data_IF_820153554884
#
_entry.id   IF_820153554884
#
_cell.length_a   1.000
_cell.length_b   1.000
_cell.length_c   1.000
_cell.angle_alpha   90.00
_cell.angle_beta   90.00
_cell.angle_gamma   90.00
#
_symmetry.space_group_name_H-M   'P 1'
#
loop_
_entity.id
_entity.type
_entity.pdbx_description
1 polymer ?
#
# COMPACT_ATOMS: atom_id res chain seq x y z
N UNK A 1 -2.04 9.99 -15.47
CA UNK A 1 -1.31 10.07 -14.08
C UNK A 1 -1.89 9.40 -13.00
N UNK A 2 -1.81 8.52 -12.60
CA UNK A 2 -1.71 7.98 -11.21
C UNK A 2 -1.81 8.62 -9.70
N UNK A 3 -2.53 8.42 -8.65
CA UNK A 3 -2.57 9.54 -8.19
C UNK A 3 -3.12 8.64 -6.67
N UNK A 4 -2.21 9.49 -5.21
CA UNK A 4 -2.66 8.94 -3.92
C UNK A 4 -4.32 8.48 -3.44
N UNK A 5 -5.06 8.98 -4.47
CA UNK A 5 -6.32 9.13 -4.29
C UNK A 5 -7.11 8.17 -5.15
N UNK A 6 -6.44 7.91 -6.29
CA UNK A 6 -6.80 6.33 -6.49
C UNK A 6 -6.68 5.37 -6.00
N UNK A 7 -5.49 5.13 -5.55
CA UNK A 7 -4.64 4.26 -4.48
C UNK A 7 -5.69 4.67 -2.93
N UNK A 8 -6.25 5.19 -2.63
CA UNK A 8 -7.15 5.11 -1.51
C UNK A 8 -8.64 4.44 -1.66
N UNK A 9 -9.01 4.94 -2.58
CA UNK A 9 -10.47 4.54 -3.50
C UNK A 9 -9.98 2.68 -3.74
N UNK A 10 -9.38 2.50 -3.59
CA UNK A 10 -9.66 0.71 -3.76
C UNK A 10 -9.76 -0.12 -3.14
N UNK A 11 -10.52 -1.07 -3.67
CA UNK A 11 -11.35 -1.60 -2.68
C UNK A 11 -10.28 -3.17 -2.95
N UNK A 12 -10.18 -3.15 -1.37
CA UNK A 12 -9.81 -4.39 -1.27
C UNK A 12 -10.41 -5.69 -1.47
N UNK A 13 -9.68 -7.13 -1.80
CA UNK A 13 -10.51 -7.98 -2.15
C UNK A 13 -10.77 -8.73 -0.16
N UNK A 14 -11.27 -9.45 -0.42
CA UNK A 14 -12.10 -10.50 0.75
C UNK A 14 -11.02 -10.90 2.13
N UNK A 15 -9.96 -10.83 1.25
CA UNK A 15 -8.60 -11.60 2.29
C UNK A 15 -7.56 -11.15 1.86
N UNK A 16 -7.09 -9.84 2.07
CA UNK A 16 -5.74 -8.95 1.26
C UNK A 16 -4.55 -9.26 2.32
N UNK A 17 -3.43 -9.79 1.09
CA UNK A 17 -2.18 -10.12 1.50
C UNK A 17 -2.04 -9.13 3.01
N UNK A 18 -0.85 -9.46 3.78
CA UNK A 18 -0.74 -8.80 4.87
C UNK A 18 0.54 -7.85 4.34
N UNK A 19 1.09 -8.04 3.55
CA UNK A 19 2.43 -7.20 2.58
C UNK A 19 0.85 -6.10 1.48
N UNK A 20 0.37 -6.41 0.88
CA UNK A 20 -0.40 -5.93 0.81
C UNK A 20 -1.50 -4.72 1.30
N UNK A 21 -1.79 -4.92 2.46
CA UNK A 21 -1.82 -3.95 3.53
C UNK A 21 -1.23 -2.97 3.90
N UNK A 22 -0.31 -3.27 4.25
CA UNK A 22 0.98 -2.24 4.30
C UNK A 22 1.21 -1.21 3.28
N UNK A 23 1.56 -2.18 1.90
CA UNK A 23 1.76 -1.28 1.03
C UNK A 23 0.75 -0.50 0.57
N UNK A 24 -0.53 -0.57 0.67
CA UNK A 24 -1.84 0.55 0.22
C UNK A 24 -1.54 1.45 1.44
N UNK A 25 -1.48 0.87 2.91
CA UNK A 25 -1.61 1.88 3.68
C UNK A 25 -0.04 3.22 3.63
N UNK A 26 1.06 2.52 3.10
CA UNK A 26 1.79 3.07 3.18
C UNK A 26 1.54 4.10 1.93
N UNK A 27 1.39 3.68 0.46
CA UNK A 27 1.08 4.56 -0.68
C UNK A 27 -0.38 5.40 -0.76
N UNK A 28 -1.16 4.97 0.25
CA UNK A 28 -2.10 6.42 0.77
C UNK A 28 -1.16 7.32 1.44
N UNK A 29 -0.06 7.81 1.24
CA UNK A 29 0.64 8.69 2.51
C UNK A 29 0.88 8.29 3.77
N UNK A 30 0.26 7.74 4.33
CA UNK A 30 0.59 7.24 5.68
C UNK A 30 2.39 6.76 6.01
N UNK A 31 2.29 7.23 7.33
CA UNK A 31 3.24 6.49 7.83
C UNK A 31 3.34 5.77 8.31
N UNK A 32 4.10 4.59 9.51
CA UNK A 32 3.93 3.34 10.23
C UNK A 32 5.28 2.96 10.85
N UNK A 33 5.25 2.44 12.40
CA UNK A 33 5.90 1.58 13.00
C UNK A 33 5.67 0.61 13.60
N UNK A 34 6.65 -0.30 13.99
CA UNK A 34 5.82 -1.87 14.33
C UNK A 34 4.79 -1.70 15.38
N UNK A 35 4.54 -1.21 16.27
CA UNK A 35 3.48 -1.13 17.05
C UNK A 35 2.15 -0.30 16.53
N UNK A 36 1.97 0.83 15.59
CA UNK A 36 1.01 0.86 14.67
C UNK A 36 0.60 -0.33 13.77
N UNK A 37 1.36 -1.00 13.09
CA UNK A 37 1.53 -2.17 12.21
C UNK A 37 1.00 -3.01 13.08
N UNK A 38 1.40 -3.68 13.91
CA UNK A 38 0.33 -4.49 14.71
C UNK A 38 -1.03 -4.02 15.01
N UNK A 39 -1.18 -3.05 15.38
CA UNK A 39 -2.60 -2.87 16.13
C UNK A 39 -3.56 -2.35 15.25
N UNK A 40 -3.24 -1.04 14.01
CA UNK A 40 -4.31 -1.26 12.71
C UNK A 40 -4.17 -2.21 11.70
N UNK A 41 -2.57 -2.74 11.48
CA UNK A 41 -2.71 -3.68 10.09
C UNK A 41 -2.34 -4.65 10.50
N UNK A 42 -2.83 -5.38 11.78
CA UNK A 42 -2.36 -6.56 11.99
C UNK A 42 -1.35 -7.42 11.18
N UNK A 43 -0.15 -6.79 11.49
CA UNK A 43 1.07 -6.86 10.76
C UNK A 43 2.41 -6.98 11.98
N UNK A 44 2.09 -8.06 12.51
CA UNK A 44 3.56 -8.37 13.63
C UNK A 44 4.88 -8.53 13.41
N UNK A 45 5.39 -8.16 11.88
CA UNK A 45 6.40 -8.25 11.68
C UNK A 45 6.65 -7.68 10.60
N UNK A 46 6.50 -5.92 10.44
CA UNK A 46 6.85 -4.83 9.91
C UNK A 46 8.41 -5.06 8.98
N UNK A 47 9.32 -4.81 10.19
CA UNK A 47 10.59 -4.73 9.14
C UNK A 47 10.47 -5.60 8.13
N UNK A 48 10.47 -7.15 8.50
CA UNK A 48 10.48 -7.78 7.55
C UNK A 48 9.54 -7.81 6.16
N UNK A 49 8.25 -7.20 6.53
CA UNK A 49 7.29 -6.97 5.27
C UNK A 49 8.06 -5.81 4.56
N UNK A 50 8.73 -5.00 5.52
CA UNK A 50 9.17 -3.41 4.54
C UNK A 50 10.36 -4.37 3.88
N UNK A 51 10.76 -5.59 4.64
CA UNK A 51 12.72 -5.67 4.03
C UNK A 51 12.10 -6.88 2.02
N UNK A 52 10.89 -7.42 2.40
CA UNK A 52 10.54 -7.89 1.06
C UNK A 52 9.80 -6.78 0.16
N UNK A 53 8.83 -5.69 0.94
CA UNK A 53 8.78 -4.44 -0.51
C UNK A 53 10.12 -3.91 -0.93
N UNK A 54 11.27 -3.46 -0.61
CA UNK A 54 12.19 -2.98 -0.83
C UNK A 54 13.19 -3.74 -1.97
N UNK A 55 13.08 -5.65 -1.33
CA UNK A 55 14.19 -6.30 -2.13
C UNK A 55 13.54 -6.82 -2.94
N UNK A 56 12.21 -7.51 -3.01
CA UNK A 56 11.67 -7.96 -4.22
C UNK A 56 10.86 -7.52 -4.99
N UNK A 57 10.14 -6.23 -4.66
CA UNK A 57 9.35 -5.45 -4.86
C UNK A 57 9.86 -4.06 -5.32
N UNK A 58 10.96 -3.72 -5.29
CA UNK A 58 11.72 -2.62 -5.73
C UNK A 58 11.24 -1.04 -5.15
N UNK A 59 10.05 -1.45 -3.57
CA UNK A 59 9.65 -0.06 -3.69
C UNK A 59 11.11 0.85 -2.91
N UNK A 60 10.78 2.21 -3.25
CA UNK A 60 11.54 3.10 -2.21
C UNK A 60 11.10 3.65 -0.96
N UNK A 61 11.55 3.38 0.26
CA UNK A 61 10.67 3.19 1.75
C UNK A 61 11.94 4.26 2.48
N UNK A 62 11.42 4.82 2.42
CA UNK A 62 11.61 6.30 3.42
C UNK A 62 12.40 5.74 5.11
N UNK A 63 12.86 5.54 5.64
CA UNK A 63 13.15 5.00 7.10
C UNK A 63 13.67 6.00 8.10
N UNK A 64 12.91 6.79 9.01
CA UNK A 64 13.61 7.58 10.26
C UNK A 64 12.97 7.18 11.65
N UNK A 65 13.96 7.75 12.72
CA UNK A 65 13.87 7.67 13.85
C UNK A 65 12.36 7.68 14.07
N UNK A 66 11.47 6.88 15.01
CA UNK A 66 10.24 7.90 15.61
C UNK A 66 10.79 8.35 16.51
N UNK A 67 10.06 9.99 16.47
CA UNK A 67 9.99 10.72 17.56
C UNK A 67 9.12 11.05 18.43
N UNK A 68 7.93 9.96 18.74
CA UNK A 68 6.92 9.65 19.26
C UNK A 68 7.93 8.27 20.35
N UNK A 69 8.49 7.54 19.97
CA UNK A 69 8.75 6.14 20.35
C UNK A 69 10.29 5.87 20.11
N UNK A 70 11.11 6.63 20.63
CA UNK A 70 12.50 6.57 19.90
C UNK A 70 13.26 5.54 20.06
N UNK A 71 12.45 4.02 20.35
CA UNK A 71 13.34 2.55 20.24
C UNK A 71 12.88 1.83 18.73
N UNK A 72 11.87 2.76 18.21
CA UNK A 72 10.81 2.01 16.97
C UNK A 72 11.50 3.04 15.76
N UNK A 73 11.55 2.54 14.14
CA UNK A 73 11.75 3.29 13.31
C UNK A 73 10.14 3.19 12.62
N UNK A 74 9.71 4.63 11.64
CA UNK A 74 8.93 4.92 11.02
C UNK A 74 9.59 4.92 9.74
N UNK A 75 8.37 4.24 9.24
CA UNK A 75 8.03 3.78 7.50
C UNK A 75 7.39 4.46 6.88
N UNK A 76 7.81 5.33 5.73
CA UNK A 76 6.98 5.79 4.51
C UNK A 76 7.20 5.31 3.65
N UNK A 77 6.34 5.20 2.30
CA UNK A 77 7.08 5.41 0.75
C UNK A 77 6.82 6.55 0.60
N UNK A 78 8.25 6.71 -0.46
CA UNK A 78 8.21 8.12 -1.63
C UNK A 78 7.37 7.99 -2.55
N UNK A 79 7.29 9.55 -2.78
CA UNK A 79 6.14 10.13 -2.79
C UNK A 79 6.41 10.50 -4.37
N UNK A 80 7.08 10.02 -4.97
CA UNK A 80 7.42 10.31 -6.26
C UNK A 80 5.93 9.34 -7.49
N UNK A 81 5.51 10.05 -8.35
CA UNK A 81 4.54 9.59 -9.56
C UNK A 81 4.82 7.99 -9.94
N UNK A 82 6.22 7.73 -9.86
CA UNK A 82 6.52 6.86 -10.65
C UNK A 82 6.33 5.77 -9.32
N UNK A 83 6.89 5.95 -7.93
CA UNK A 83 6.36 5.08 -6.64
C UNK A 83 4.81 4.37 -6.22
N UNK A 84 4.27 6.13 -6.81
CA UNK A 84 2.82 5.89 -6.90
C UNK A 84 1.94 5.02 -7.80
N UNK A 85 2.53 5.23 -9.01
CA UNK A 85 1.78 4.26 -10.20
C UNK A 85 2.19 2.48 -9.97
N UNK A 86 3.72 2.61 -9.33
CA UNK A 86 4.30 1.36 -9.50
C UNK A 86 3.17 0.42 -8.17
N UNK A 87 2.57 1.57 -7.34
CA UNK A 87 2.27 0.41 -5.76
C UNK A 87 0.62 0.26 -6.33
N UNK A 88 0.39 1.15 -7.22
CA UNK A 88 -1.51 1.05 -8.12
C UNK A 88 -0.94 -0.24 -8.33
N UNK A 89 -0.34 -0.90 -9.95
CA UNK A 89 -0.01 -1.74 -10.39
C UNK A 89 -0.08 -3.06 -10.00
N UNK A 90 0.47 -2.99 -8.65
CA UNK A 90 0.72 -4.15 -7.99
C UNK A 90 -0.35 -4.37 -6.79
N UNK A 91 -0.75 -3.38 -6.27
CA UNK A 91 -2.45 -3.94 -5.85
C UNK A 91 -3.10 -4.23 -5.89
N UNK A 92 -3.50 -3.92 -7.87
CA UNK A 92 -4.47 -4.57 -8.62
C UNK A 92 -3.98 -5.74 -9.00
N UNK A 93 -3.02 -6.31 -9.44
CA UNK A 93 -2.19 -7.29 -9.33
C UNK A 93 -2.43 -8.77 -8.33
N UNK A 94 -2.68 -8.14 -6.76
CA UNK A 94 -3.01 -8.79 -5.33
C UNK A 94 -4.54 -8.89 -5.40
N UNK A 95 -5.12 -8.11 -6.34
CA UNK A 95 -6.63 -8.28 -6.42
C UNK A 95 -7.34 -7.07 -5.66
N UNK A 96 -6.78 -5.85 -5.76
CA UNK A 96 -7.13 -4.85 -5.39
C UNK A 96 -8.18 -4.05 -6.55
N UNK A 97 -9.54 -3.70 -6.52
CA UNK A 97 -10.23 -3.04 -7.84
C UNK A 97 -10.31 -2.29 -7.68
N UNK A 98 -10.11 -1.40 -8.68
CA UNK A 98 -10.40 0.35 -8.89
C UNK A 98 -11.85 0.00 -9.60
N UNK A 99 -12.93 0.65 -8.63
CA UNK A 99 -14.10 1.05 -8.60
C UNK A 99 -14.35 1.97 -10.17
N UNK A 100 -13.58 2.86 -10.39
CA UNK A 100 -13.86 3.10 -11.67
C UNK A 100 -13.77 2.48 -12.79
N UNK A 101 -12.55 1.79 -12.79
CA UNK A 101 -12.57 0.53 -13.98
C UNK A 101 -13.72 -0.77 -13.94
N UNK A 102 -14.38 -1.09 -12.64
CA UNK A 102 -15.53 -1.58 -12.19
C UNK A 102 -17.06 -1.15 -13.43
N UNK A 103 -17.08 -0.16 -13.68
CA UNK A 103 -18.54 1.30 -13.97
C UNK A 103 -18.45 0.64 -15.56
N UNK A 104 -17.05 0.83 -15.63
CA UNK A 104 -16.66 0.82 -17.63
C UNK A 104 -16.79 -0.89 -18.26
N UNK A 105 -16.58 -2.19 -17.52
CA UNK A 105 -16.54 -3.81 -17.60
C UNK A 105 -17.59 -3.70 -17.40
N UNK A 106 -18.71 -3.22 -16.84
CA UNK A 106 -20.38 -3.14 -16.98
C UNK A 106 -21.09 -2.78 -17.76
N UNK A 107 -20.74 -2.30 -19.31
CA UNK A 107 -21.23 -1.48 -19.83
C UNK A 107 -21.49 -2.19 -21.33
N UNK A 108 -21.00 -3.14 -21.82
CA UNK A 108 -20.65 -4.00 -22.49
C UNK A 108 -21.76 -5.59 -22.33
N UNK A 109 -23.31 -5.86 -22.04
CA UNK A 109 -23.90 -6.63 -22.51
C UNK A 109 -25.73 -5.74 -22.76
N UNK A 110 -25.95 -5.38 -23.48
CA UNK A 110 -27.41 -6.02 -24.21
C UNK A 110 -27.49 -5.22 -25.39
N UNK A 111 -27.28 -6.06 -26.30
CA UNK A 111 -27.87 -5.88 -27.76
C UNK A 111 -29.68 -6.30 -27.94
#
# INVERSE_FOLDING_TARGET
MTTRQDIRTLIPPSRPRKIARVLNYLACGNSINSIEAETLLNEHSLPSTISTLKKKYRFEIIRVDDQENERFMRYSLDTSPDTTQQAFTQLIEWGYRDPQLQLFAGKDTHE
#
